data_IF_554035895986
#
_entry.id   IF_554035895986
#
_cell.length_a   1.000
_cell.length_b   1.000
_cell.length_c   1.000
_cell.angle_alpha   90.00
_cell.angle_beta   90.00
_cell.angle_gamma   90.00
#
_symmetry.space_group_name_H-M   'P 1'
#
loop_
_entity.id
_entity.type
_entity.pdbx_description
1 polymer ?
#
# COMPACT_ATOMS: atom_id res chain seq x y z
N UNK A 1 -0.03 -16.55 1.94
CA UNK A 1 0.78 -16.92 3.04
C UNK A 1 0.05 -16.12 4.29
N UNK A 2 -0.75 -16.82 5.18
CA UNK A 2 -1.11 -15.82 6.51
C UNK A 2 -0.50 -16.79 7.63
N UNK A 3 0.25 -16.28 8.99
CA UNK A 3 0.01 -17.33 9.60
C UNK A 3 -0.07 -16.57 11.25
N UNK A 4 -0.08 -17.16 12.38
CA UNK A 4 -0.91 -16.07 12.81
C UNK A 4 0.05 -16.74 14.90
N UNK A 5 0.69 -15.82 15.51
CA UNK A 5 2.02 -16.49 16.14
C UNK A 5 1.13 -15.99 17.46
N UNK A 6 0.31 -16.79 18.41
CA UNK A 6 -0.07 -16.49 19.82
C UNK A 6 0.85 -16.41 20.57
N UNK A 7 1.10 -15.24 21.20
CA UNK A 7 2.01 -14.37 21.82
C UNK A 7 1.39 -14.76 23.64
N UNK A 8 -0.05 -14.97 23.56
CA UNK A 8 -0.48 -15.11 24.88
C UNK A 8 -1.91 -15.03 24.58
N UNK A 9 -2.78 -15.78 25.65
CA UNK A 9 -4.29 -15.93 25.58
C UNK A 9 -5.29 -14.14 24.87
N UNK A 10 -4.53 -12.93 25.38
CA UNK A 10 -4.90 -11.62 24.76
C UNK A 10 -4.33 -11.24 23.60
N UNK A 11 -3.07 -11.43 23.29
CA UNK A 11 -2.36 -10.68 22.53
C UNK A 11 -1.75 -11.81 21.32
N UNK A 12 -1.98 -11.37 20.18
CA UNK A 12 -1.31 -12.40 18.71
C UNK A 12 -0.84 -11.08 17.73
N UNK A 13 0.15 -11.95 17.25
CA UNK A 13 0.76 -11.11 16.18
C UNK A 13 -0.09 -12.07 14.40
N UNK A 14 -0.79 -11.11 13.73
CA UNK A 14 -1.37 -11.48 12.47
C UNK A 14 0.03 -11.23 11.42
N UNK A 15 0.29 -12.17 10.55
CA UNK A 15 1.24 -11.60 9.11
C UNK A 15 0.47 -12.35 7.97
N UNK A 16 0.57 -11.83 6.84
CA UNK A 16 0.28 -12.13 5.77
C UNK A 16 1.01 -11.60 4.74
N UNK A 17 1.30 -12.51 3.85
CA UNK A 17 2.47 -12.28 2.66
C UNK A 17 1.76 -12.64 1.18
N UNK A 18 1.08 -11.43 0.58
CA UNK A 18 0.50 -11.79 -0.60
C UNK A 18 1.52 -11.60 -2.00
N UNK A 19 1.98 -12.65 -3.04
CA UNK A 19 2.63 -12.14 -4.04
C UNK A 19 2.16 -13.19 -5.23
N UNK A 20 1.95 -12.54 -6.02
CA UNK A 20 1.67 -12.52 -7.65
C UNK A 20 2.29 -12.38 -8.81
N UNK A 21 2.18 -12.99 -9.74
CA UNK A 21 3.09 -12.80 -11.12
C UNK A 21 2.16 -13.31 -11.98
N UNK A 22 2.13 -12.52 -12.89
CA UNK A 22 1.05 -12.68 -14.03
C UNK A 22 2.21 -12.30 -15.49
N UNK A 23 1.64 -13.44 -16.62
CA UNK A 23 2.23 -13.15 -17.83
C UNK A 23 1.74 -13.52 -19.00
N UNK A 24 2.13 -12.41 -19.66
CA UNK A 24 0.88 -12.59 -21.03
C UNK A 24 1.84 -13.59 -22.07
N UNK A 25 1.47 -14.51 -22.71
CA UNK A 25 1.87 -15.20 -23.27
C UNK A 25 0.97 -15.38 -25.05
N UNK A 26 2.12 -16.19 -25.73
CA UNK A 26 1.15 -16.80 -27.20
C UNK A 26 1.10 -15.33 -27.74
N UNK A 27 0.25 -15.39 -28.68
CA UNK A 27 -0.01 -13.87 -29.22
C UNK A 27 -0.36 -12.14 -28.31
N UNK A 28 -0.42 -12.43 -27.17
CA UNK A 28 -0.67 -11.73 -26.21
C UNK A 28 0.21 -10.77 -26.00
N UNK A 29 0.81 -9.41 -25.84
CA UNK A 29 1.87 -8.77 -25.81
C UNK A 29 1.06 -8.07 -24.53
N UNK A 30 0.46 -8.01 -23.94
CA UNK A 30 0.44 -7.81 -22.55
C UNK A 30 -1.12 -8.28 -21.75
N UNK A 31 -0.57 -8.44 -20.23
CA UNK A 31 -2.13 -9.30 -19.78
C UNK A 31 -3.14 -8.14 -19.51
N UNK A 32 -4.51 -9.08 -20.06
CA UNK A 32 -5.24 -8.24 -19.58
C UNK A 32 -5.77 -7.44 -18.71
N UNK A 33 -6.25 -6.54 -18.77
CA UNK A 33 -6.57 -5.40 -17.28
C UNK A 33 -7.10 -6.25 -16.37
N UNK A 34 -8.17 -6.91 -16.30
CA UNK A 34 -8.79 -8.08 -15.01
C UNK A 34 -8.09 -8.70 -14.42
N UNK A 35 -6.88 -9.16 -15.53
CA UNK A 35 -6.04 -10.52 -14.60
C UNK A 35 -4.73 -9.81 -14.16
N UNK A 36 -4.56 -8.03 -14.12
CA UNK A 36 -3.69 -7.27 -13.20
C UNK A 36 -3.91 -7.43 -11.83
N UNK A 37 -2.55 -7.15 -11.22
CA UNK A 37 -2.79 -6.61 -9.67
C UNK A 37 -2.79 -5.63 -9.48
N UNK A 38 -3.61 -5.37 -8.17
CA UNK A 38 -3.51 -3.84 -7.83
C UNK A 38 -3.50 -3.97 -6.38
N UNK A 39 -2.91 -2.75 -6.03
CA UNK A 39 -2.24 -2.25 -4.33
C UNK A 39 -2.76 -1.62 -3.87
N UNK A 40 -3.23 -1.37 -2.28
CA UNK A 40 -4.11 -0.25 -1.79
C UNK A 40 -5.43 -0.72 -1.25
N UNK A 41 -5.83 -0.18 -0.14
CA UNK A 41 -7.29 -0.08 -0.22
C UNK A 41 -7.38 -0.66 1.37
N UNK A 42 -8.27 -0.38 2.06
CA UNK A 42 -8.55 -1.36 3.43
C UNK A 42 -8.11 -2.67 3.68
N UNK A 43 -7.78 -3.74 2.56
CA UNK A 43 -8.14 -4.87 2.72
C UNK A 43 -6.80 -5.33 2.21
N UNK A 44 -5.43 -4.45 1.78
CA UNK A 44 -4.24 -4.07 1.08
C UNK A 44 -3.77 -3.38 1.77
N UNK A 45 -2.59 -2.38 1.34
CA UNK A 45 -2.44 -1.27 2.04
C UNK A 45 -3.28 -0.05 2.45
N UNK A 46 -3.53 -0.36 4.14
CA UNK A 46 -4.40 0.37 4.58
C UNK A 46 -4.24 2.29 4.39
N UNK A 47 -3.07 2.52 5.07
CA UNK A 47 -2.90 3.66 4.49
C UNK A 47 -2.70 4.59 2.90
N UNK A 48 -3.04 3.54 1.93
CA UNK A 48 -3.59 4.17 0.50
C UNK A 48 -4.39 3.83 0.12
N UNK A 49 -5.18 4.91 -0.88
CA UNK A 49 -6.27 4.61 -1.48
C UNK A 49 -6.54 3.31 -2.00
N UNK A 50 -7.52 2.63 -2.55
CA UNK A 50 -7.80 1.83 -3.00
C UNK A 50 -6.80 1.59 -4.58
N UNK A 51 -6.09 0.96 -4.99
CA UNK A 51 -5.70 0.54 -6.12
C UNK A 51 -4.81 1.58 -6.63
N UNK A 52 -4.31 2.43 -5.53
CA UNK A 52 -3.90 4.03 -5.85
C UNK A 52 -2.28 3.61 -6.01
N UNK A 53 -1.36 2.40 -5.36
CA UNK A 53 -0.47 2.46 -5.51
C UNK A 53 0.58 1.30 -6.69
N UNK A 54 1.49 1.97 -7.33
CA UNK A 54 2.13 1.74 -8.64
C UNK A 54 1.97 2.00 -9.87
N UNK A 55 2.19 1.36 -10.77
CA UNK A 55 3.11 0.31 -11.07
C UNK A 55 4.62 1.09 -10.45
N UNK A 56 5.88 0.62 -9.60
CA UNK A 56 6.70 0.98 -9.19
C UNK A 56 6.87 1.77 -8.98
N UNK A 57 7.99 3.16 -9.79
CA UNK A 57 7.63 4.38 -8.95
C UNK A 57 6.30 5.70 -10.01
N UNK A 58 5.99 4.67 -10.80
CA UNK A 58 4.63 5.69 -11.31
C UNK A 58 3.93 6.21 -10.55
N UNK A 59 3.49 7.27 -10.91
CA UNK A 59 2.27 8.22 -10.11
C UNK A 59 1.50 8.77 -10.84
N UNK A 60 0.15 8.16 -11.53
CA UNK A 60 -0.40 8.99 -12.54
C UNK A 60 -0.64 10.28 -12.08
N UNK A 61 -1.79 10.80 -10.42
CA UNK A 61 -1.79 12.00 -10.12
C UNK A 61 -0.68 13.31 -10.47
N UNK A 62 0.43 12.64 -10.20
CA UNK A 62 1.65 13.88 -10.05
C UNK A 62 1.62 13.64 -11.41
N UNK A 63 1.86 13.14 -12.37
CA UNK A 63 2.05 13.23 -13.68
C UNK A 63 0.77 14.54 -14.64
N UNK A 64 -0.28 13.96 -14.32
CA UNK A 64 -1.33 14.73 -14.83
C UNK A 64 -1.52 15.67 -14.29
N UNK A 65 -1.79 15.66 -13.24
CA UNK A 65 -2.67 17.02 -12.55
C UNK A 65 -4.06 17.03 -12.38
N UNK A 66 -4.81 15.46 -12.41
CA UNK A 66 -6.05 15.68 -12.73
C UNK A 66 -6.46 15.24 -11.51
N UNK A 67 -8.03 15.62 -10.90
CA UNK A 67 -8.52 15.18 -10.02
C UNK A 67 -9.36 13.75 -9.89
N UNK A 68 -8.87 12.73 -11.40
CA UNK A 68 -9.47 11.51 -11.65
C UNK A 68 -8.63 10.77 -11.24
N UNK A 69 -9.02 9.71 -10.51
CA UNK A 69 -8.61 8.82 -9.89
C UNK A 69 -8.75 7.26 -10.73
N UNK A 70 -7.79 7.07 -11.47
CA UNK A 70 -7.32 5.82 -12.29
C UNK A 70 -6.75 4.60 -11.43
N UNK A 71 -7.16 2.96 -11.52
CA UNK A 71 -7.34 1.91 -11.36
C UNK A 71 -5.77 2.09 -11.63
N UNK A 72 -4.35 1.51 -10.83
CA UNK A 72 -2.78 1.48 -11.13
C UNK A 72 -3.29 0.06 -11.15
N UNK A 73 -2.65 -0.63 -12.09
CA UNK A 73 -2.35 -2.06 -12.32
C UNK A 73 -1.08 -2.71 -12.68
N UNK A 74 -0.53 -3.63 -12.35
CA UNK A 74 0.96 -4.25 -12.55
C UNK A 74 0.70 -6.04 -12.72
N UNK A 75 1.52 -6.32 -13.28
CA UNK A 75 1.52 -7.62 -13.62
C UNK A 75 2.71 -8.47 -12.47
N UNK A 76 3.37 -7.88 -11.92
CA UNK A 76 3.61 -8.48 -10.51
C UNK A 76 3.44 -7.64 -9.25
N UNK A 77 3.02 -8.50 -8.12
CA UNK A 77 2.48 -8.04 -6.65
C UNK A 77 3.22 -8.64 -6.07
N UNK A 78 3.49 -7.59 -4.98
CA UNK A 78 4.30 -8.02 -3.71
C UNK A 78 3.68 -7.39 -2.66
N UNK A 79 3.45 -7.89 -1.63
CA UNK A 79 2.15 -6.95 -0.23
C UNK A 79 2.74 -8.21 1.20
N UNK A 80 3.39 -7.23 2.16
CA UNK A 80 3.72 -7.88 3.25
C UNK A 80 2.59 -6.86 4.28
N UNK A 81 1.91 -7.64 5.14
CA UNK A 81 1.46 -6.86 6.58
C UNK A 81 1.20 -7.60 7.92
N UNK A 82 1.84 -7.01 8.71
CA UNK A 82 1.92 -7.45 9.76
C UNK A 82 0.95 -6.46 10.76
N UNK A 83 0.16 -7.68 12.02
CA UNK A 83 -0.48 -6.55 12.69
C UNK A 83 -0.10 -7.14 13.99
N UNK A 84 -0.10 -6.41 14.86
CA UNK A 84 -0.17 -6.81 16.53
C UNK A 84 -1.68 -6.65 17.17
N UNK A 85 -2.28 -7.73 17.71
CA UNK A 85 -3.35 -7.34 17.62
C UNK A 85 -3.61 -7.41 19.42
N UNK A 86 -4.42 -7.01 20.36
CA UNK A 86 -4.35 -6.98 21.88
C UNK A 86 -6.22 -7.11 21.92
N UNK A 87 -6.05 -7.30 22.85
CA UNK A 87 -7.54 -7.06 23.69
C UNK A 87 -7.75 -6.19 24.64
N UNK A 88 -8.48 -5.10 24.55
CA UNK A 88 -8.64 -4.33 25.54
C UNK A 88 -9.62 -4.52 26.27
N UNK A 89 -10.99 -4.71 26.31
CA UNK A 89 -12.04 -4.93 26.66
C UNK A 89 -13.25 -5.71 26.64
N UNK A 90 -13.36 -6.86 26.87
CA UNK A 90 -14.70 -8.16 26.92
C UNK A 90 -14.66 -8.27 24.83
N UNK A 91 -15.92 -6.94 24.67
CA UNK A 91 -16.04 -7.26 22.91
C UNK A 91 -15.03 -6.03 22.07
N UNK A 92 -14.19 -5.42 22.76
CA UNK A 92 -13.31 -4.23 22.29
C UNK A 92 -11.55 -4.63 21.52
N UNK A 93 -11.41 -5.13 21.01
CA UNK A 93 -9.94 -5.05 20.57
C UNK A 93 -9.38 -3.92 19.91
N UNK A 94 -7.69 -3.94 19.91
CA UNK A 94 -6.71 -3.09 19.46
C UNK A 94 -5.81 -3.44 18.31
N UNK A 95 -5.01 -3.17 17.60
CA UNK A 95 -4.55 -3.33 17.05
C UNK A 95 -3.23 -2.17 16.09
N UNK A 96 -2.46 -2.70 16.23
CA UNK A 96 -1.04 -1.84 15.83
C UNK A 96 -0.50 -2.20 14.43
N UNK A 97 -0.37 -2.34 13.61
CA UNK A 97 -0.03 -2.70 12.25
C UNK A 97 1.18 -2.00 11.15
N UNK A 98 1.79 -2.62 10.30
CA UNK A 98 2.68 -2.45 9.20
C UNK A 98 1.92 -2.76 8.16
N UNK A 99 1.23 -2.16 6.98
CA UNK A 99 1.66 -2.86 5.80
C UNK A 99 2.38 -2.32 4.99
N UNK A 100 3.47 -3.01 3.61
CA UNK A 100 4.22 -2.97 2.90
C UNK A 100 3.74 -3.41 1.87
N UNK A 101 3.89 -2.61 0.02
CA UNK A 101 3.88 -3.35 -0.80
C UNK A 101 3.93 -2.36 -1.85
N UNK A 102 4.16 -2.86 -3.45
CA UNK A 102 3.76 -2.29 -4.18
C UNK A 102 3.79 -3.73 -5.73
N UNK A 103 2.77 -2.47 -6.80
CA UNK A 103 3.11 -3.65 -8.24
C UNK A 103 4.08 -3.23 -9.08
N UNK A 104 4.37 -3.81 -9.98
CA UNK A 104 5.16 -3.71 -11.03
C UNK A 104 4.25 -4.34 -12.71
N UNK A 105 4.98 -3.97 -13.55
CA UNK A 105 5.28 -3.90 -14.56
C UNK A 105 6.36 -5.35 -15.39
N UNK A 106 6.32 -6.13 -15.76
CA UNK A 106 7.27 -6.98 -16.63
C UNK A 106 7.48 -6.55 -17.66
N UNK A 107 6.87 -5.88 -18.26
CA UNK A 107 7.48 -4.96 -20.04
C UNK A 107 7.88 -3.52 -19.32
N UNK A 108 8.35 -3.28 -20.24
CA UNK A 108 8.38 -1.40 -20.23
C UNK A 108 7.31 -1.14 -21.07
N UNK A 109 7.06 0.03 -20.17
CA UNK A 109 5.73 0.50 -20.68
C UNK A 109 6.18 2.22 -20.62
N UNK A 110 5.85 2.68 -22.00
CA UNK A 110 6.63 4.61 -22.19
C UNK A 110 5.72 5.07 -21.56
N UNK A 111 4.26 4.54 -21.49
CA UNK A 111 3.30 5.48 -20.51
C UNK A 111 3.03 5.64 -19.25
N UNK A 112 3.84 4.71 -18.40
CA UNK A 112 3.90 4.38 -17.54
C UNK A 112 5.74 4.51 -16.79
N UNK A 113 6.38 5.26 -16.72
CA UNK A 113 7.73 5.35 -16.70
C UNK A 113 8.43 5.33 -15.38
N UNK A 114 9.24 4.63 -14.94
CA UNK A 114 9.27 3.93 -13.80
C UNK A 114 8.71 2.32 -13.49
N UNK A 115 7.84 2.04 -13.77
CA UNK A 115 6.77 1.17 -14.04
C UNK A 115 8.01 -0.30 -14.08
N UNK A 116 8.64 -0.54 -14.42
CA UNK A 116 9.49 -1.57 -15.06
C UNK A 116 9.80 -2.44 -13.34
N UNK A 117 9.67 -3.46 -13.36
CA UNK A 117 10.12 -4.05 -12.34
C UNK A 117 11.64 -4.46 -12.20
N UNK A 118 12.44 -4.58 -11.42
CA UNK A 118 14.18 -4.53 -11.35
C UNK A 118 14.54 -4.88 -9.75
N UNK A 119 15.36 -5.97 -9.91
CA UNK A 119 15.44 -6.72 -8.69
C UNK A 119 16.51 -5.30 -8.18
N UNK A 120 17.65 -5.03 -8.34
CA UNK A 120 18.18 -4.36 -7.93
C UNK A 120 17.86 -3.23 -6.93
N UNK A 121 16.28 -2.66 -7.51
CA UNK A 121 15.83 -1.20 -7.07
C UNK A 121 14.45 -1.69 -6.39
N UNK A 122 13.65 -2.71 -6.36
CA UNK A 122 12.62 -3.09 -6.33
C UNK A 122 12.04 -3.00 -4.82
N UNK A 123 13.09 -3.04 -3.80
CA UNK A 123 12.46 -2.54 -2.55
C UNK A 123 12.67 -1.52 -2.05
N UNK A 124 13.51 -0.09 -3.21
CA UNK A 124 13.35 1.11 -3.12
C UNK A 124 11.82 1.58 -3.37
N UNK A 125 11.37 0.84 -3.63
CA UNK A 125 9.97 1.61 -4.76
C UNK A 125 8.21 0.77 -4.12
N UNK A 126 9.49 -0.09 -3.13
CA UNK A 126 7.95 -0.78 -1.84
C UNK A 126 7.49 0.44 -1.14
N UNK A 127 5.45 1.04 -1.01
CA UNK A 127 5.20 2.00 -0.26
C UNK A 127 5.12 1.02 1.25
N UNK A 128 4.98 1.54 2.23
CA UNK A 128 4.80 1.13 3.37
C UNK A 128 4.31 2.60 4.50
N UNK A 129 2.67 1.64 5.05
CA UNK A 129 2.27 2.68 5.89
C UNK A 129 1.62 1.48 7.09
N UNK A 130 1.41 2.27 8.36
CA UNK A 130 1.31 2.44 9.16
C UNK A 130 -0.18 2.61 10.03
N UNK A 131 -0.17 2.39 11.04
CA UNK A 131 -1.51 2.48 11.41
C UNK A 131 -2.29 2.15 12.94
N UNK A 132 -3.08 2.78 13.82
CA UNK A 132 -4.25 1.52 14.62
C UNK A 132 -5.18 1.45 14.40
N UNK A 133 -5.79 0.56 14.74
CA UNK A 133 -7.56 -0.38 14.87
C UNK A 133 -8.10 -0.02 16.11
N UNK A 134 -9.22 -0.08 15.69
CA UNK A 134 -10.23 -0.69 16.63
C UNK A 134 -11.36 -1.87 16.57
N UNK A 135 -11.43 -2.38 16.57
CA UNK A 135 -12.69 -3.80 16.51
C UNK A 135 -13.68 -3.74 17.72
N UNK A 136 -14.85 -3.83 17.24
CA UNK A 136 -15.87 -4.15 18.35
C UNK A 136 -16.49 -5.58 17.51
N UNK A 137 -16.32 -6.63 18.49
CA UNK A 137 -16.78 -7.65 18.00
C UNK A 137 -18.42 -7.70 18.96
N UNK A 138 -19.27 -7.70 18.14
CA UNK A 138 -20.56 -7.64 18.07
C UNK A 138 -20.87 -9.22 17.88
N UNK A 139 -20.95 -10.30 18.90
CA UNK A 139 -21.39 -11.90 18.21
C UNK A 139 -22.01 -12.43 16.68
N UNK A 140 -22.58 -11.20 15.88
CA UNK A 140 -22.99 -11.50 14.15
C UNK A 140 -22.53 -10.78 13.85
N UNK A 141 -22.19 -9.28 13.87
CA UNK A 141 -21.06 -8.66 13.11
C UNK A 141 -19.98 -7.98 14.27
N UNK A 142 -18.74 -7.84 12.93
CA UNK A 142 -17.25 -6.51 13.39
C UNK A 142 -17.41 -5.57 12.91
N UNK A 143 -17.44 -4.01 13.73
CA UNK A 143 -17.31 -3.53 13.32
C UNK A 143 -15.58 -2.83 13.46
N UNK A 144 -15.06 -2.42 12.55
CA UNK A 144 -13.33 -1.93 11.99
C UNK A 144 -13.21 -0.70 11.83
N UNK A 145 -12.62 0.23 12.69
CA UNK A 145 -12.09 1.29 12.52
C UNK A 145 -10.76 1.17 12.39
N UNK A 146 -9.76 1.82 11.07
CA UNK A 146 -8.24 1.88 11.07
C UNK A 146 -8.23 3.35 10.87
N UNK A 147 -6.99 3.44 11.37
CA UNK A 147 -6.37 4.90 11.30
C UNK A 147 -5.14 4.44 10.69
N UNK A 148 -4.98 5.19 9.25
CA UNK A 148 -3.78 4.75 9.26
C UNK A 148 -3.23 5.73 8.57
N UNK A 149 -1.71 5.53 8.26
CA UNK A 149 -0.64 6.99 8.05
C UNK A 149 0.95 6.40 7.01
N UNK A 150 0.41 7.08 6.04
CA UNK A 150 1.51 6.57 4.77
C UNK A 150 2.35 6.95 5.51
N UNK A 151 3.90 6.05 5.91
CA UNK A 151 5.21 6.41 6.15
C UNK A 151 6.63 6.61 4.93
N UNK A 152 5.90 5.99 3.47
CA UNK A 152 6.92 6.04 2.37
C UNK A 152 6.15 5.81 1.53
N UNK A 153 5.68 6.37 0.32
CA UNK A 153 5.16 6.47 -0.62
C UNK A 153 6.26 5.90 -1.87
N UNK A 154 5.47 5.26 -2.90
CA UNK A 154 6.30 4.11 -3.56
C UNK A 154 7.01 5.26 -4.86
N UNK A 155 6.92 6.64 -4.80
CA UNK A 155 7.09 7.44 -5.78
C UNK A 155 7.87 8.78 -5.29
N UNK A 156 8.36 9.58 -5.90
CA UNK A 156 9.59 10.73 -5.53
C UNK A 156 8.25 11.70 -5.68
N UNK A 157 8.42 12.11 -3.76
CA UNK A 157 7.15 13.60 -3.07
C UNK A 157 8.10 15.05 -4.41
N UNK A 158 9.13 14.87 -4.66
CA UNK A 158 9.39 16.27 -5.15
C UNK A 158 9.65 15.87 -6.72
N UNK A 159 8.30 16.76 -7.78
CA UNK A 159 8.17 16.86 -8.77
C UNK A 159 9.70 16.88 -10.06
N UNK A 160 10.73 16.13 -9.50
CA UNK A 160 11.87 15.64 -10.45
C UNK A 160 11.62 15.27 -12.16
N UNK A 161 11.39 15.82 -13.09
CA UNK A 161 10.85 14.97 -13.80
C UNK A 161 12.11 13.87 -14.76
N UNK A 162 13.50 13.86 -14.19
CA UNK A 162 14.33 13.43 -14.64
C UNK A 162 14.89 11.71 -13.94
N UNK A 163 13.93 11.72 -13.08
CA UNK A 163 13.75 10.37 -12.08
C UNK A 163 15.52 10.30 -11.34
N UNK A 164 16.23 11.30 -10.72
CA UNK A 164 17.49 11.05 -10.80
C UNK A 164 18.02 11.15 -9.31
N UNK A 165 16.82 11.98 -8.10
CA UNK A 165 16.97 12.26 -6.82
C UNK A 165 15.57 11.18 -6.14
N UNK A 166 16.33 10.01 -6.58
CA UNK A 166 15.97 8.53 -5.78
C UNK A 166 15.24 8.75 -4.41
N UNK A 167 15.24 9.92 -3.54
CA UNK A 167 15.57 10.16 -2.52
C UNK A 167 14.06 9.58 -1.46
N UNK A 168 14.03 8.39 -1.78
CA UNK A 168 12.77 8.16 -0.63
C UNK A 168 12.34 8.50 0.51
N UNK A 169 12.09 9.56 0.84
CA UNK A 169 12.32 9.95 2.27
C UNK A 169 11.10 9.31 2.69
N UNK A 170 11.65 9.32 3.84
CA UNK A 170 10.32 8.60 5.13
C UNK A 170 9.47 9.33 5.53
N UNK A 171 8.13 10.13 5.25
CA UNK A 171 7.34 10.69 5.77
C UNK A 171 7.36 11.49 7.66
N UNK A 172 8.47 10.79 8.22
CA UNK A 172 8.90 11.25 9.41
C UNK A 172 9.66 12.70 9.07
N UNK A 173 10.16 12.67 8.12
CA UNK A 173 11.35 13.90 8.02
C UNK A 173 10.66 14.81 8.23
N UNK A 174 9.51 14.67 7.38
CA UNK A 174 7.98 15.60 7.13
C UNK A 174 6.87 15.77 7.82
N UNK A 175 7.03 15.79 9.47
CA UNK A 175 5.88 15.44 9.41
C UNK A 175 5.87 17.16 10.54
N UNK A 176 5.57 17.93 9.88
CA UNK A 176 5.17 19.57 10.44
C UNK A 176 3.83 19.35 10.38
N UNK A 177 3.59 18.99 11.73
CA UNK A 177 2.08 19.32 12.69
C UNK A 177 1.37 20.67 12.19
N UNK A 178 2.50 21.58 11.56
CA UNK A 178 1.41 22.62 11.26
C UNK A 178 1.58 23.23 9.54
N UNK A 179 2.07 22.11 8.49
CA UNK A 179 2.06 22.07 7.16
C UNK A 179 0.41 21.86 6.73
N UNK A 180 0.60 22.50 5.58
CA UNK A 180 -0.95 22.04 4.68
C UNK A 180 -1.15 20.46 4.52
N UNK A 181 -0.67 19.52 4.66
CA UNK A 181 -0.15 18.50 4.11
C UNK A 181 -0.80 17.71 5.24
N UNK A 182 -1.24 18.13 5.87
CA UNK A 182 -2.23 17.10 7.06
C UNK A 182 -4.00 17.30 6.80
N UNK A 183 -4.03 18.25 5.84
CA UNK A 183 -5.49 18.76 5.84
C UNK A 183 -6.27 18.01 4.84
N UNK A 184 -5.99 17.03 4.17
CA UNK A 184 -6.82 15.60 3.57
C UNK A 184 -6.10 14.22 3.68
N UNK A 185 -4.95 15.09 2.66
CA UNK A 185 -4.48 13.55 2.00
C UNK A 185 -3.88 12.61 2.73
N UNK A 186 -3.52 12.33 3.52
CA UNK A 186 -2.73 11.80 4.38
C UNK A 186 -3.25 10.81 5.33
N UNK A 187 -4.81 10.74 6.00
CA UNK A 187 -5.76 10.59 6.61
C UNK A 187 -6.55 9.65 5.83
N UNK A 188 -6.25 8.26 5.57
CA UNK A 188 -7.17 7.38 5.19
C UNK A 188 -8.06 6.85 6.03
N UNK A 189 -9.62 6.95 6.49
CA UNK A 189 -10.48 6.49 6.91
C UNK A 189 -11.29 5.50 6.32
N UNK A 190 -11.02 4.07 6.69
CA UNK A 190 -11.40 3.07 6.12
C UNK A 190 -12.44 2.33 6.85
N UNK A 191 -13.79 2.93 6.58
CA UNK A 191 -15.46 2.61 7.25
C UNK A 191 -15.36 1.24 6.19
#
# INVERSE_FOLDING_TARGET
>A
FRYYFDLNKRNKIATRLTTGVGYAYGNSQFMPYIKQFSVGGSNSLRAFPARSVGPGTYNFLAINDTTFFIDQRGDIKLEGNIEYRFDIYKAVKGGLFVDAGNIWLIKNDTLRPGGKFAFNSFYKQVAVGTGFGLRFDFSFFVLRFDLAFPLRKAYPVDGSEDGTNNEFRWAFRDIDFTSKYWRRDNLVFNR
#
